data_IF_539093771936
#
_entry.id   IF_539093771936
#
_cell.length_a   1.000
_cell.length_b   1.000
_cell.length_c   1.000
_cell.angle_alpha   90.00
_cell.angle_beta   90.00
_cell.angle_gamma   90.00
#
_symmetry.space_group_name_H-M   'P 1'
#
loop_
_entity.id
_entity.type
_entity.pdbx_description
1 polymer ?
#
# COMPACT_ATOMS: atom_id res chain seq x y z
N UNK A 1 2.29 0.13 17.42
CA UNK A 1 1.87 -0.51 16.29
C UNK A 1 0.85 -0.02 14.98
N UNK A 2 1.14 0.33 14.35
CA UNK A 2 0.22 1.00 13.03
C UNK A 2 -0.96 -0.04 12.46
N UNK A 3 -2.32 0.47 12.51
CA UNK A 3 -3.20 -0.92 12.44
C UNK A 3 -3.14 -0.58 10.49
N UNK A 4 -3.31 -1.25 9.49
CA UNK A 4 -3.32 -0.99 8.36
C UNK A 4 -5.16 -2.03 8.03
N UNK A 5 -5.57 -1.32 7.02
CA UNK A 5 -7.05 -1.46 7.03
C UNK A 5 -7.23 -1.79 5.27
N UNK A 6 -7.21 -2.91 4.78
CA UNK A 6 -7.57 -3.43 3.15
C UNK A 6 -8.62 -3.47 3.07
N UNK A 7 -9.89 -2.38 2.23
CA UNK A 7 -10.90 -2.13 1.84
C UNK A 7 -11.57 -3.73 1.10
N UNK A 8 -10.65 -4.18 0.41
CA UNK A 8 -11.18 -5.37 -0.24
C UNK A 8 -9.36 -6.11 -0.49
N UNK A 9 -8.91 -6.95 -0.19
CA UNK A 9 -7.97 -7.91 -0.19
C UNK A 9 -8.25 -10.23 -0.13
N UNK A 10 -8.85 -10.13 -1.24
CA UNK A 10 -8.65 -11.11 -1.92
C UNK A 10 -7.53 -12.29 -1.61
N UNK A 11 -6.67 -11.68 -1.22
CA UNK A 11 -5.08 -12.25 -1.54
C UNK A 11 -4.62 -11.64 -0.43
N UNK A 12 -5.19 -11.24 0.79
CA UNK A 12 -4.06 -10.93 2.27
C UNK A 12 -3.12 -11.33 2.78
N UNK A 13 -3.36 -12.74 2.85
CA UNK A 13 -2.27 -13.49 3.27
C UNK A 13 -0.59 -13.79 2.25
N UNK A 14 -1.17 -13.50 1.04
CA UNK A 14 0.11 -13.18 0.13
C UNK A 14 -0.05 -11.79 0.30
N UNK A 15 -0.30 -10.91 0.23
CA UNK A 15 0.03 -9.53 0.69
C UNK A 15 1.23 -9.34 1.90
N UNK A 16 0.44 -9.92 2.83
CA UNK A 16 1.16 -9.92 4.38
C UNK A 16 1.86 -10.89 4.28
N UNK A 17 2.52 -12.13 3.27
CA UNK A 17 3.65 -12.00 3.13
C UNK A 17 4.80 -11.37 2.35
N UNK A 18 4.45 -10.18 1.32
CA UNK A 18 4.69 -9.72 0.60
C UNK A 18 5.65 -8.69 1.24
N UNK A 19 4.84 -8.13 2.52
CA UNK A 19 4.79 -7.10 3.58
C UNK A 19 6.04 -7.55 4.19
N UNK A 20 6.06 -8.39 4.77
CA UNK A 20 6.81 -9.14 5.92
C UNK A 20 8.34 -9.08 4.88
N UNK A 21 8.53 -9.93 3.70
CA UNK A 21 9.39 -10.31 2.98
C UNK A 21 10.26 -9.04 2.75
N UNK A 22 8.99 -7.92 2.27
CA UNK A 22 9.68 -6.46 1.86
C UNK A 22 10.44 -5.66 3.10
N UNK A 23 9.94 -5.97 4.48
CA UNK A 23 10.51 -5.65 5.69
C UNK A 23 11.81 -6.18 6.20
N UNK A 24 11.70 -7.56 5.62
CA UNK A 24 12.80 -7.69 6.05
C UNK A 24 13.92 -7.58 5.47
N UNK A 25 14.09 -7.18 4.27
CA UNK A 25 15.20 -6.76 4.13
C UNK A 25 16.05 -5.74 4.39
N UNK A 26 14.91 -5.17 5.28
CA UNK A 26 15.75 -3.85 6.48
C UNK A 26 16.11 -4.74 7.77
N UNK A 27 17.55 -4.27 8.23
CA UNK A 27 17.37 -4.58 9.47
C UNK A 27 17.20 -3.91 10.63
N UNK A 28 16.01 -3.34 10.08
CA UNK A 28 15.10 -2.54 11.01
C UNK A 28 14.11 -2.94 11.25
N UNK A 29 13.33 -3.46 12.36
CA UNK A 29 12.24 -4.21 12.35
C UNK A 29 11.41 -3.08 11.78
N UNK A 30 10.40 -3.95 10.50
CA UNK A 30 9.01 -3.04 10.58
C UNK A 30 8.40 -2.26 12.06
N UNK A 31 7.80 -1.57 11.56
CA UNK A 31 7.21 -0.51 12.83
C UNK A 31 6.07 -1.79 12.77
N UNK A 32 5.79 -2.18 13.77
CA UNK A 32 4.61 -3.12 14.48
C UNK A 32 3.32 -2.72 13.25
N UNK A 33 3.14 -3.37 12.14
CA UNK A 33 1.76 -3.14 11.33
C UNK A 33 1.28 -4.61 11.64
N UNK A 34 -0.15 -4.12 12.15
CA UNK A 34 -0.97 -5.50 12.07
C UNK A 34 -1.93 -4.58 10.72
N UNK A 35 -2.03 -6.10 10.35
CA UNK A 35 -2.98 -5.90 8.95
C UNK A 35 -3.77 -6.21 8.79
N UNK A 36 -5.37 -5.64 8.53
CA UNK A 36 -6.70 -6.68 8.89
C UNK A 36 -7.60 -5.94 7.24
N UNK A 37 -8.66 -6.96 7.27
CA UNK A 37 -9.36 -7.03 6.27
C UNK A 37 -10.59 -6.86 6.74
N UNK A 38 -11.71 -6.18 5.47
CA UNK A 38 -12.54 -5.59 5.64
C UNK A 38 -13.26 -7.51 6.50
N UNK A 39 -14.28 -6.74 7.20
CA UNK A 39 -14.98 -8.35 7.91
C UNK A 39 -14.55 -9.05 8.82
N UNK A 40 -12.91 -8.67 9.27
CA UNK A 40 -12.29 -8.88 10.55
C UNK A 40 -12.34 -8.19 11.19
N UNK A 41 -11.79 -6.56 11.08
CA UNK A 41 -11.67 -5.74 11.92
C UNK A 41 -12.78 -5.25 13.01
N UNK A 42 -12.09 -5.54 14.09
CA UNK A 42 -13.06 -4.44 15.43
C UNK A 42 -12.73 -3.07 14.82
N UNK A 43 -14.08 -2.57 14.63
CA UNK A 43 -13.92 -0.95 14.28
C UNK A 43 -13.51 -0.61 15.73
N UNK A 44 -13.45 -1.17 17.05
CA UNK A 44 -12.64 -0.28 18.21
C UNK A 44 -11.44 0.12 18.08
N UNK A 45 -10.69 -0.45 16.96
CA UNK A 45 -8.92 -0.27 16.62
C UNK A 45 -9.02 1.40 15.82
N UNK A 46 -8.48 1.96 16.20
CA UNK A 46 -7.94 3.02 15.33
C UNK A 46 -7.32 2.76 14.35
N UNK A 47 -7.66 3.00 12.98
CA UNK A 47 -6.85 3.05 11.72
C UNK A 47 -6.07 3.82 11.53
N UNK A 48 -4.74 3.77 11.10
CA UNK A 48 -3.62 4.73 10.40
C UNK A 48 -3.40 4.53 9.31
N UNK A 49 -3.59 3.55 8.26
CA UNK A 49 -3.81 3.85 6.89
C UNK A 49 -4.95 2.46 6.45
N UNK A 50 -5.12 3.50 5.68
CA UNK A 50 -6.34 2.80 5.38
C UNK A 50 -5.99 2.71 3.59
N UNK A 51 -6.41 1.33 3.06
CA UNK A 51 -6.16 0.65 1.59
C UNK A 51 -7.23 0.74 0.89
N UNK A 52 -7.69 1.38 0.00
CA UNK A 52 -8.55 1.28 -1.24
C UNK A 52 -8.21 1.13 -2.85
N UNK A 53 -8.09 -0.39 -2.24
CA UNK A 53 -7.53 -1.27 -3.75
C UNK A 53 -8.46 -1.43 -5.32
N UNK A 54 -9.39 -2.11 -4.31
CA UNK A 54 -10.75 -2.77 -5.62
C UNK A 54 -12.00 -1.97 -4.71
N UNK A 55 -13.00 -1.85 -5.56
CA UNK A 55 -13.96 -1.58 -4.96
C UNK A 55 -14.82 -2.97 -4.32
N UNK A 56 -14.97 -2.73 -2.86
CA UNK A 56 -16.38 -3.54 -2.16
C UNK A 56 -17.12 -2.95 -2.22
N UNK A 57 -18.76 -3.39 -2.66
CA UNK A 57 -19.68 -2.53 -2.52
C UNK A 57 -20.48 -3.01 -0.61
N UNK A 58 -19.66 -3.97 -0.09
CA UNK A 58 -20.01 -4.10 1.45
C UNK A 58 -19.02 -3.46 2.22
N UNK A 59 -18.28 -2.61 1.57
CA UNK A 59 -17.37 -2.28 2.42
C UNK A 59 -18.25 -0.58 2.56
N UNK A 60 -18.12 -0.44 4.11
CA UNK A 60 -18.38 0.73 4.63
C UNK A 60 -17.30 2.13 4.82
N UNK A 61 -17.15 2.09 3.54
CA UNK A 61 -16.19 3.70 3.45
C UNK A 61 -16.13 4.72 4.60
N UNK A 62 -17.22 5.18 4.44
CA UNK A 62 -17.32 6.29 5.12
C UNK A 62 -17.14 5.88 7.16
N UNK A 63 -17.74 4.83 7.66
CA UNK A 63 -17.27 4.06 8.57
C UNK A 63 -15.48 3.86 9.08
N UNK A 64 -15.06 3.52 7.63
CA UNK A 64 -13.79 3.10 7.69
C UNK A 64 -12.52 4.65 8.17
N UNK A 65 -13.45 5.90 6.93
CA UNK A 65 -12.85 7.09 7.23
C UNK A 65 -12.83 7.53 8.49
N UNK A 66 -14.29 7.68 9.06
CA UNK A 66 -14.39 7.99 10.82
C UNK A 66 -13.51 6.82 11.52
N UNK A 67 -13.16 6.06 11.21
CA UNK A 67 -11.99 5.41 12.18
C UNK A 67 -10.51 5.72 11.81
N UNK A 68 -10.41 6.19 11.27
CA UNK A 68 -8.90 6.70 11.00
C UNK A 68 -8.80 7.86 11.68
N UNK A 69 -7.17 7.86 12.16
CA UNK A 69 -7.09 8.88 13.11
C UNK A 69 -6.83 10.33 12.29
N UNK A 70 -6.93 11.16 13.07
CA UNK A 70 -6.28 12.91 12.75
C UNK A 70 -4.53 12.28 12.07
N UNK A 71 -4.39 12.86 11.27
CA UNK A 71 -2.99 12.31 10.17
C UNK A 71 -2.91 11.44 9.95
N UNK A 72 -4.00 10.27 9.64
CA UNK A 72 -3.71 9.03 8.93
C UNK A 72 -3.61 9.41 7.52
N UNK A 73 -3.67 8.24 6.79
CA UNK A 73 -2.84 7.91 5.45
C UNK A 73 -4.12 6.86 4.66
N UNK A 74 -4.52 7.40 3.69
CA UNK A 74 -5.14 6.95 2.64
C UNK A 74 -4.15 6.07 1.69
N UNK A 75 -4.07 5.04 1.75
CA UNK A 75 -3.51 4.92 0.35
C UNK A 75 -4.28 4.19 -1.08
N UNK A 76 -4.76 4.82 -2.01
CA UNK A 76 -6.05 4.61 -2.90
C UNK A 76 -5.22 3.95 -4.56
N UNK A 77 -6.13 3.37 -5.00
CA UNK A 77 -5.74 2.77 -6.40
C UNK A 77 -6.35 3.91 -7.24
N UNK A 78 -5.37 4.46 -8.21
CA UNK A 78 -5.80 5.77 -9.11
C UNK A 78 -6.44 5.29 -10.31
N UNK A 79 -6.60 3.95 -10.55
CA UNK A 79 -7.12 3.56 -11.62
C UNK A 79 -8.81 3.14 -11.38
N UNK A 80 -9.18 2.75 -9.86
CA UNK A 80 -10.62 2.10 -9.38
C UNK A 80 -11.25 3.76 -9.53
N UNK A 81 -11.85 4.47 -10.17
CA UNK A 81 -12.83 5.18 -10.33
C UNK A 81 -13.92 5.67 -9.21
N UNK A 82 -14.09 4.10 -8.36
CA UNK A 82 -15.45 4.13 -7.55
C UNK A 82 -15.12 4.88 -6.54
N UNK A 83 -13.56 5.39 -6.09
CA UNK A 83 -13.00 6.27 -5.01
C UNK A 83 -13.06 7.34 -5.66
N UNK A 84 -13.62 7.89 -6.78
CA UNK A 84 -12.92 9.16 -7.14
C UNK A 84 -14.19 9.92 -6.31
N UNK A 85 -13.92 11.31 -5.77
CA UNK A 85 -15.25 12.08 -5.12
C UNK A 85 -14.80 11.63 -3.75
N UNK A 86 -14.44 10.70 -3.14
CA UNK A 86 -13.99 10.44 -1.41
C UNK A 86 -14.09 12.30 -1.01
N UNK A 87 -15.19 12.46 -0.29
CA UNK A 87 -14.83 13.86 0.93
C UNK A 87 -14.51 13.24 2.17
N UNK A 88 -13.22 13.88 1.99
CA UNK A 88 -12.87 14.00 3.55
C UNK A 88 -12.91 14.90 4.36
N UNK A 89 -13.10 14.11 5.61
CA UNK A 89 -14.15 15.01 6.82
C UNK A 89 -13.06 15.79 7.20
N UNK A 90 -11.76 15.18 7.76
CA UNK A 90 -10.64 15.62 8.73
C UNK A 90 -9.14 15.75 7.97
N UNK A 91 -8.34 16.13 8.59
CA UNK A 91 -7.03 15.91 7.79
C UNK A 91 -6.50 14.84 7.85
N UNK A 92 -6.16 14.28 6.27
CA UNK A 92 -5.70 13.00 6.28
C UNK A 92 -4.67 13.30 4.65
N UNK A 93 -3.60 12.30 4.79
CA UNK A 93 -2.70 12.11 3.63
C UNK A 93 -2.84 11.27 2.75
N UNK A 94 -3.46 11.78 1.66
CA UNK A 94 -3.15 11.04 0.97
C UNK A 94 -2.37 10.73 -0.34
N UNK A 95 -2.00 9.00 -0.88
CA UNK A 95 -0.96 8.30 -1.67
C UNK A 95 -1.81 7.90 -2.39
N UNK A 96 -1.16 7.60 -3.44
CA UNK A 96 -2.37 7.35 -5.22
C UNK A 96 -1.24 6.14 -5.67
N UNK A 97 -1.53 4.81 -6.34
CA UNK A 97 -1.00 4.23 -7.34
C UNK A 97 -2.05 3.51 -8.09
N UNK A 98 -1.31 3.08 -9.01
CA UNK A 98 -1.50 2.55 -10.38
C UNK A 98 -0.65 3.04 -11.29
N UNK A 99 -1.69 2.39 -12.71
CA UNK A 99 -1.06 2.90 -14.17
C UNK A 99 -1.05 4.78 -14.43
N UNK A 100 -1.96 5.00 -13.58
CA UNK A 100 -2.32 6.64 -13.93
C UNK A 100 -1.25 7.09 -13.45
N UNK A 101 -0.56 8.14 -14.85
CA UNK A 101 0.75 8.88 -14.81
C UNK A 101 0.36 9.84 -13.99
N UNK A 102 -0.38 10.00 -12.99
CA UNK A 102 -0.86 11.06 -12.31
C UNK A 102 -1.14 11.00 -10.38
N UNK A 103 -0.94 9.50 -10.59
CA UNK A 103 -0.66 9.03 -9.10
C UNK A 103 0.35 8.73 -8.63
N UNK A 104 1.20 8.88 -7.21
CA UNK A 104 2.17 9.15 -6.64
C UNK A 104 3.34 8.42 -6.56
N UNK A 105 3.04 6.55 -7.51
CA UNK A 105 3.50 5.55 -6.98
C UNK A 105 2.90 5.17 -8.56
N UNK A 106 4.09 5.00 -9.70
CA UNK A 106 3.38 4.08 -11.01
C UNK A 106 4.00 2.80 -11.07
N UNK A 107 3.42 2.24 -11.74
CA UNK A 107 3.81 1.14 -12.77
C UNK A 107 4.35 1.32 -14.12
N UNK A 108 5.68 1.28 -14.59
CA UNK A 108 5.92 1.07 -16.54
C UNK A 108 6.16 0.02 -16.85
N UNK A 109 6.10 -0.82 -16.73
CA UNK A 109 6.31 -1.95 -17.08
C UNK A 109 6.09 -3.63 -16.37
N UNK A 110 5.48 -4.56 -16.52
CA UNK A 110 4.88 -5.40 -15.61
C UNK A 110 5.61 -6.49 -16.42
N UNK A 111 6.41 -7.84 -15.93
CA UNK A 111 7.01 -8.88 -16.65
C UNK A 111 6.56 -10.35 -15.76
N UNK A 112 5.47 -11.16 -16.32
CA UNK A 112 5.07 -12.51 -15.49
C UNK A 112 5.66 -13.43 -16.06
N UNK A 113 6.74 -14.52 -15.31
CA UNK A 113 6.99 -15.43 -15.78
C UNK A 113 6.85 -16.34 -14.92
N UNK A 114 8.42 -17.29 -13.97
CA UNK A 114 8.09 -17.85 -13.02
C UNK A 114 8.11 -16.59 -11.51
N UNK A 115 8.57 -15.12 -11.65
CA UNK A 115 7.86 -14.32 -10.62
C UNK A 115 7.38 -13.34 -11.34
N UNK A 116 6.64 -12.73 -10.48
CA UNK A 116 6.28 -11.00 -11.13
C UNK A 116 7.21 -9.76 -10.95
N UNK A 117 7.08 -9.18 -11.85
CA UNK A 117 8.47 -8.06 -11.69
C UNK A 117 7.80 -7.00 -12.23
N UNK A 118 7.45 -5.89 -11.49
CA UNK A 118 7.25 -4.47 -11.86
C UNK A 118 8.01 -3.26 -12.00
N UNK A 119 8.30 -2.83 -12.66
CA UNK A 119 8.85 -1.17 -12.88
C UNK A 119 7.98 -0.19 -12.17
N UNK A 120 8.68 -0.11 -11.17
CA UNK A 120 8.01 0.98 -10.16
C UNK A 120 8.31 2.46 -10.40
N UNK A 121 7.61 3.58 -9.95
CA UNK A 121 8.56 5.26 -10.13
C UNK A 121 7.67 5.73 -8.99
N UNK A 122 8.16 6.48 -8.11
CA UNK A 122 7.68 7.40 -7.48
C UNK A 122 7.80 8.28 -7.92
N UNK A 123 6.43 9.05 -8.37
CA UNK A 123 6.36 10.06 -9.69
C UNK A 123 6.29 11.72 -8.50
N UNK A 124 6.07 11.53 -7.65
CA UNK A 124 5.53 13.07 -6.68
C UNK A 124 6.40 12.67 -4.99
N UNK A 125 7.55 13.39 -4.35
CA UNK A 125 7.48 13.38 -2.87
C UNK A 125 6.51 12.77 -2.24
N UNK A 126 6.57 12.48 -1.19
CA UNK A 126 5.86 11.97 -0.03
C UNK A 126 6.05 11.75 1.41
N UNK A 127 6.21 11.93 2.17
CA UNK A 127 6.39 12.02 3.63
C UNK A 127 6.02 10.43 3.92
N UNK A 128 7.30 9.53 4.47
CA UNK A 128 6.95 8.72 5.40
C UNK A 128 6.14 8.71 6.22
N UNK A 129 5.69 7.47 7.39
CA UNK A 129 5.23 7.85 8.53
C UNK A 129 5.98 8.34 9.85
N UNK A 130 7.61 8.11 9.69
CA UNK A 130 8.58 8.85 10.55
C UNK A 130 9.12 10.37 10.18
N UNK A 131 8.19 10.58 9.17
CA UNK A 131 8.69 11.50 8.78
C UNK A 131 9.59 12.28 7.59
N UNK A 132 10.63 11.11 6.83
CA UNK A 132 11.44 10.93 5.97
C UNK A 132 10.71 11.21 5.01
N UNK A 133 11.32 12.32 3.98
CA UNK A 133 10.88 12.43 2.52
C UNK A 133 11.55 11.98 1.63
N UNK A 134 10.46 10.85 1.07
CA UNK A 134 10.52 10.01 -0.36
C UNK A 134 11.09 11.26 -1.58
N UNK A 135 11.72 11.05 -2.18
CA UNK A 135 12.31 11.51 -3.65
C UNK A 135 11.37 10.92 -4.24
N UNK A 136 11.31 11.19 -5.83
CA UNK A 136 11.11 10.62 -7.13
C UNK A 136 12.23 9.95 -7.49
N UNK A 137 11.97 9.15 -7.56
CA UNK A 137 12.71 7.39 -8.06
C UNK A 137 11.86 6.69 -8.96
N UNK A 138 12.78 5.75 -9.16
CA UNK A 138 12.93 4.66 -10.24
C UNK A 138 12.93 3.31 -9.29
N UNK A 139 12.20 1.84 -9.05
CA UNK A 139 12.64 1.32 -8.88
C UNK A 139 12.08 0.15 -9.06
N UNK A 140 12.26 -1.36 -8.94
CA UNK A 140 11.68 -2.47 -9.62
C UNK A 140 11.35 -3.18 -8.25
N UNK A 141 10.22 -3.94 -8.57
CA UNK A 141 10.49 -4.70 -7.29
C UNK A 141 9.60 -6.53 -8.10
N UNK A 142 10.17 -7.44 -7.13
CA UNK A 142 9.88 -8.33 -7.64
C UNK A 142 9.47 -9.91 -6.66
N UNK A 143 8.17 -10.26 -7.20
CA UNK A 143 7.69 -11.61 -6.26
C UNK A 143 7.69 -12.98 -6.86
N UNK A 144 7.43 -13.84 -5.93
CA UNK A 144 7.29 -15.55 -5.95
C UNK A 144 5.51 -15.31 -6.07
N UNK A 145 5.29 -14.63 -5.57
CA UNK A 145 3.92 -14.65 -5.35
C UNK A 145 2.82 -14.50 -6.49
N UNK A 146 2.69 -16.12 -7.03
CA UNK A 146 2.27 -15.94 -8.68
C UNK A 146 0.15 -15.40 -8.13
N UNK A 147 -0.18 -15.54 -7.05
CA UNK A 147 -1.79 -15.48 -6.74
C UNK A 147 -1.96 -13.63 -6.40
N UNK A 148 -1.08 -12.90 -6.51
CA UNK A 148 -1.22 -11.40 -6.22
C UNK A 148 -1.43 -10.55 -7.81
N UNK A 149 -1.86 -10.17 -7.75
CA UNK A 149 -2.80 -9.20 -9.01
C UNK A 149 -1.11 -7.82 -8.63
N UNK A 150 -0.86 -6.72 -9.78
CA UNK A 150 -0.11 -5.88 -9.86
C UNK A 150 -0.89 -5.09 -8.87
N UNK A 151 -1.92 -4.52 -8.51
CA UNK A 151 -2.81 -3.43 -7.91
C UNK A 151 -2.28 -4.11 -6.03
N UNK A 152 -2.56 -4.99 -6.20
CA UNK A 152 -2.23 -5.83 -4.94
C UNK A 152 -0.51 -5.42 -4.69
N UNK A 153 0.23 -6.12 -5.10
CA UNK A 153 1.92 -5.40 -5.02
C UNK A 153 1.90 -4.14 -5.18
N UNK A 154 1.42 -3.44 -5.59
CA UNK A 154 1.42 -1.54 -5.61
C UNK A 154 1.14 -1.37 -4.46
N UNK A 155 -0.19 -2.10 -3.76
CA UNK A 155 -0.73 -1.49 -2.52
C UNK A 155 0.40 -1.62 -1.54
N UNK A 156 1.03 -2.86 -1.48
CA UNK A 156 2.16 -3.39 -0.97
C UNK A 156 3.15 -2.83 -0.65
N UNK A 157 4.06 -2.27 -2.05
CA UNK A 157 5.10 -1.21 -2.18
C UNK A 157 4.97 0.11 -1.52
N UNK A 158 3.26 0.98 -1.83
CA UNK A 158 2.82 2.00 -1.05
C UNK A 158 3.08 1.43 0.47
N UNK A 159 3.23 0.81 1.02
CA UNK A 159 3.13 0.68 2.39
C UNK A 159 4.24 0.38 2.76
N UNK A 160 5.17 -0.66 2.22
CA UNK A 160 6.35 -0.28 2.68
C UNK A 160 6.95 0.98 2.58
N UNK A 161 6.98 1.44 1.65
CA UNK A 161 7.53 2.59 1.39
C UNK A 161 6.78 3.86 2.53
N UNK A 162 5.72 4.17 2.89
CA UNK A 162 5.15 4.66 3.88
C UNK A 162 5.86 4.49 5.33
N UNK A 163 6.33 2.69 5.80
CA UNK A 163 6.77 2.75 6.54
C UNK A 163 8.46 2.36 6.67
N UNK A 164 8.78 3.89 5.47
CA UNK A 164 10.04 3.76 5.54
C UNK A 164 11.12 2.80 5.06
N UNK A 165 10.47 2.06 4.38
CA UNK A 165 11.77 0.97 3.68
C UNK A 165 12.11 1.58 2.29
N UNK A 166 13.48 1.41 2.13
CA UNK A 166 13.94 2.30 1.04
C UNK A 166 13.72 1.36 -0.42
N UNK A 167 13.39 2.64 -1.24
CA UNK A 167 13.07 1.66 -2.52
C UNK A 167 14.35 0.90 -2.97
N UNK A 168 15.95 0.95 -3.08
CA UNK A 168 16.91 0.13 -3.09
C UNK A 168 16.59 -1.20 -2.53
N UNK A 169 16.01 -1.33 -0.99
CA UNK A 169 15.87 -2.88 -0.29
C UNK A 169 14.80 -3.50 -0.82
N UNK A 170 13.83 -2.75 -1.68
CA UNK A 170 12.60 -3.20 -2.27
C UNK A 170 13.34 -4.09 -3.40
N UNK A 171 14.23 -3.20 -4.36
CA UNK A 171 14.40 -3.52 -5.42
C UNK A 171 15.39 -5.01 -5.34
N UNK A 172 15.78 -5.01 -4.17
CA UNK A 172 17.37 -6.07 -3.98
C UNK A 172 16.13 -6.90 -3.40
N UNK A 173 15.18 -7.13 -3.31
CA UNK A 173 14.38 -8.07 -2.40
C UNK A 173 14.67 -9.32 -3.18
N UNK A 174 15.31 -10.66 -2.77
CA UNK A 174 15.35 -11.73 -3.34
C UNK A 174 13.39 -12.23 -3.32
N UNK A 175 13.00 -13.04 -4.28
CA UNK A 175 12.30 -13.63 -4.49
C UNK A 175 12.44 -15.03 -3.72
N UNK A 176 11.02 -14.71 -2.45
CA UNK A 176 11.17 -16.19 -1.76
C UNK A 176 10.70 -16.98 -2.61
#
# INVERSE_FOLDING_TARGET
MAHVLFANAANLVHIDRLLTDIFNTCEQRAPGLSVDSYGQMDYHHKIQILILNRYNPDFDLQKALDSIVSGGVIIMNADERSYAGIKLTKPMRLITYGYNPKATITASSVVVHENISIQCCIQRQFDTLCGIALEPQEFSVRTSYMELKEDDILAAVAVALLGAVPADKISNMKPA
#
